data_IF_083926684174
#
_entry.id   IF_083926684174
#
_cell.length_a   1.000
_cell.length_b   1.000
_cell.length_c   1.000
_cell.angle_alpha   90.00
_cell.angle_beta   90.00
_cell.angle_gamma   90.00
#
_symmetry.space_group_name_H-M   'P 1'
#
loop_
_entity.id
_entity.type
_entity.pdbx_description
1 polymer ?
#
# COMPACT_ATOMS: atom_id res chain seq x y z
N UNK A 1 -3.37 3.94 -3.71
CA UNK A 1 -2.15 3.74 -2.79
C UNK A 1 -2.10 3.40 -1.64
N UNK A 2 -1.18 2.67 -0.95
CA UNK A 2 -1.48 1.64 0.28
C UNK A 2 -1.41 2.31 1.54
N UNK A 3 -2.55 2.13 2.26
CA UNK A 3 -2.13 3.13 3.44
C UNK A 3 -1.20 2.90 4.71
N UNK A 4 -1.07 3.81 5.34
CA UNK A 4 -0.12 3.96 6.01
C UNK A 4 -0.53 3.60 8.07
N UNK A 5 0.32 3.02 8.97
CA UNK A 5 -0.17 3.04 10.60
C UNK A 5 1.02 3.96 10.92
N UNK A 6 0.79 4.89 12.03
CA UNK A 6 1.74 5.07 12.96
C UNK A 6 1.80 5.35 14.22
N UNK A 7 2.70 5.23 15.07
CA UNK A 7 2.41 5.42 16.45
C UNK A 7 3.16 7.31 16.49
N UNK A 8 2.56 8.10 17.16
CA UNK A 8 2.85 9.18 17.22
C UNK A 8 2.82 9.97 18.83
N UNK A 9 3.81 10.33 19.43
CA UNK A 9 3.80 11.20 20.10
C UNK A 9 3.77 12.92 20.00
N UNK A 10 2.30 13.29 20.07
CA UNK A 10 2.50 15.03 20.43
C UNK A 10 2.35 15.39 21.45
N UNK A 11 3.14 16.66 21.76
CA UNK A 11 2.88 17.49 23.10
C UNK A 11 2.34 18.89 22.75
N UNK A 12 1.07 18.46 23.46
CA UNK A 12 0.65 19.93 24.16
C UNK A 12 1.18 20.77 24.15
N UNK A 13 0.90 22.59 23.94
CA UNK A 13 1.90 23.16 24.29
C UNK A 13 1.21 23.72 26.09
N UNK A 14 0.19 23.59 26.53
CA UNK A 14 -0.75 23.74 27.49
C UNK A 14 -1.46 22.32 27.71
N UNK A 15 -2.22 22.13 29.51
CA UNK A 15 -2.48 21.10 29.72
C UNK A 15 -3.95 21.42 29.12
N UNK A 16 -4.82 20.11 29.26
CA UNK A 16 -5.44 19.97 28.47
C UNK A 16 -6.71 19.00 29.32
N UNK A 17 -7.76 19.00 29.37
CA UNK A 17 -8.18 17.66 30.22
C UNK A 17 -8.59 16.79 28.83
N UNK A 18 -8.16 15.47 29.56
CA UNK A 18 -8.50 14.35 28.64
C UNK A 18 -9.60 13.95 27.64
N UNK A 19 -10.48 13.86 28.31
CA UNK A 19 -12.07 14.19 28.11
C UNK A 19 -12.09 14.57 26.52
N UNK A 20 -11.63 15.89 26.85
CA UNK A 20 -11.65 17.34 25.38
C UNK A 20 -10.73 16.46 24.44
N UNK A 21 -9.81 16.09 25.26
CA UNK A 21 -8.72 15.67 23.58
C UNK A 21 -9.36 14.20 23.16
N UNK A 22 -9.91 13.66 23.91
CA UNK A 22 -10.66 12.14 23.32
C UNK A 22 -11.38 12.52 22.40
N UNK A 23 -12.37 13.45 22.74
CA UNK A 23 -13.27 13.87 21.54
C UNK A 23 -13.22 14.41 20.14
N UNK A 24 -11.87 15.45 20.35
CA UNK A 24 -11.26 15.98 19.07
C UNK A 24 -10.74 14.92 18.94
N UNK A 25 -9.91 13.86 19.16
CA UNK A 25 -8.80 12.84 18.30
C UNK A 25 -10.25 12.42 17.74
N UNK A 26 -11.38 12.09 18.09
CA UNK A 26 -13.29 11.20 17.55
C UNK A 26 -13.19 12.22 16.36
N UNK A 27 -13.16 13.50 15.99
CA UNK A 27 -13.61 14.32 15.57
C UNK A 27 -12.95 14.10 14.18
N UNK A 28 -11.19 14.27 14.35
CA UNK A 28 -10.44 14.06 13.55
C UNK A 28 -10.50 12.42 12.90
N UNK A 29 -11.57 11.75 13.11
CA UNK A 29 -11.65 10.31 12.05
C UNK A 29 -12.23 10.80 10.79
N UNK A 30 -12.01 9.79 9.66
CA UNK A 30 -12.64 10.60 8.22
C UNK A 30 -11.84 11.12 7.51
N UNK A 31 -12.79 12.16 6.74
CA UNK A 31 -11.97 12.93 5.73
C UNK A 31 -11.69 14.27 6.37
N UNK A 32 -10.58 14.38 6.11
CA UNK A 32 -9.77 16.16 6.61
C UNK A 32 -9.08 16.75 5.39
N UNK A 33 -9.46 17.94 5.47
CA UNK A 33 -8.21 18.98 4.82
C UNK A 33 -7.06 19.25 5.27
N UNK A 34 -6.30 18.65 4.16
CA UNK A 34 -4.72 18.96 4.79
C UNK A 34 -3.98 19.75 3.46
N UNK A 35 -3.36 21.13 3.99
CA UNK A 35 -2.40 21.72 2.67
C UNK A 35 -1.09 21.08 3.75
N UNK A 36 0.08 20.86 2.59
CA UNK A 36 0.97 20.31 2.71
C UNK A 36 1.83 20.96 3.12
N UNK A 37 3.15 20.90 4.52
CA UNK A 37 4.14 21.69 4.98
C UNK A 37 5.04 22.51 3.76
N UNK A 38 5.07 23.79 4.41
CA UNK A 38 6.29 25.00 3.83
C UNK A 38 7.42 24.09 3.13
N UNK A 39 7.92 23.18 3.67
CA UNK A 39 8.89 22.06 3.32
C UNK A 39 8.72 20.95 2.79
N UNK A 40 8.09 20.79 1.82
CA UNK A 40 7.60 19.22 1.23
C UNK A 40 7.81 19.46 -0.37
N UNK A 41 8.24 18.36 -0.63
CA UNK A 41 8.18 18.47 -1.89
C UNK A 41 6.90 18.25 -3.37
N UNK A 42 6.25 18.89 -2.37
CA UNK A 42 4.57 18.65 -3.16
C UNK A 42 4.53 19.95 -3.80
N UNK A 43 3.19 20.18 -4.50
CA UNK A 43 2.46 21.76 -4.80
C UNK A 43 1.74 21.76 -3.96
N UNK A 44 1.97 23.15 -3.28
CA UNK A 44 1.38 23.43 -1.76
C UNK A 44 -0.25 23.67 -2.14
N UNK A 45 -1.05 22.42 -2.54
CA UNK A 45 -2.68 22.55 -2.52
C UNK A 45 -3.32 22.15 -1.38
N UNK A 46 -4.39 22.58 -1.72
CA UNK A 46 -5.29 21.70 -0.62
C UNK A 46 -5.79 20.74 -1.09
N UNK A 47 -5.80 19.87 -0.53
CA UNK A 47 -5.94 17.78 -0.42
C UNK A 47 -6.74 17.59 0.27
N UNK A 48 -7.79 16.35 0.22
CA UNK A 48 -8.63 15.52 1.11
C UNK A 48 -7.27 14.39 1.46
N UNK A 49 -7.79 14.14 2.93
CA UNK A 49 -7.39 13.07 3.12
C UNK A 49 -7.61 12.26 4.10
N UNK A 50 -7.82 10.66 4.23
CA UNK A 50 -8.98 9.85 4.86
C UNK A 50 -7.84 9.72 6.41
N UNK A 51 -8.45 10.00 7.12
CA UNK A 51 -8.07 8.97 8.46
C UNK A 51 -8.89 7.67 8.91
N UNK A 52 -8.21 6.70 8.94
CA UNK A 52 -9.21 5.43 8.62
C UNK A 52 -9.11 5.30 10.54
N UNK A 53 -8.66 5.72 11.60
CA UNK A 53 -8.78 5.41 12.85
C UNK A 53 -8.02 6.36 13.43
N UNK A 54 -7.93 6.84 14.63
CA UNK A 54 -7.14 7.70 15.39
C UNK A 54 -7.56 7.50 16.92
N UNK A 55 -6.52 6.02 17.35
CA UNK A 55 -6.67 5.86 18.43
C UNK A 55 -5.69 6.38 19.83
N UNK A 56 -6.60 6.88 20.93
CA UNK A 56 -5.54 7.07 21.79
C UNK A 56 -4.90 6.60 22.88
N UNK A 57 -3.39 6.54 23.16
CA UNK A 57 -2.76 5.18 23.85
C UNK A 57 -3.00 5.62 25.05
N UNK A 58 -2.30 6.65 25.80
CA UNK A 58 -2.19 7.36 26.99
C UNK A 58 -1.90 8.80 26.43
N UNK A 59 -1.43 9.50 27.83
CA UNK A 59 -1.24 10.97 28.12
C UNK A 59 -0.48 10.90 29.11
N UNK A 60 0.69 11.43 29.47
CA UNK A 60 1.66 11.98 30.42
C UNK A 60 2.34 13.22 30.23
N UNK A 61 1.50 14.35 31.47
CA UNK A 61 1.49 15.45 31.11
C UNK A 61 0.81 16.22 29.88
N UNK A 62 1.82 16.38 29.25
CA UNK A 62 1.59 17.38 28.28
C UNK A 62 1.64 16.62 26.54
N UNK A 63 2.25 15.41 27.04
CA UNK A 63 2.57 14.51 25.57
C UNK A 63 1.31 13.17 25.68
N UNK A 64 1.16 13.51 24.75
CA UNK A 64 -0.16 12.26 24.25
C UNK A 64 0.34 11.49 23.58
N UNK A 65 0.37 10.08 23.07
CA UNK A 65 0.35 9.05 22.81
C UNK A 65 -0.66 8.40 21.94
N UNK A 66 -0.55 8.44 20.65
CA UNK A 66 -1.65 8.04 19.66
C UNK A 66 -1.17 7.09 18.55
N UNK A 67 -1.78 6.23 18.11
CA UNK A 67 -2.33 5.68 17.00
C UNK A 67 -2.58 6.23 15.97
N UNK A 68 -2.33 6.04 14.34
CA UNK A 68 -3.36 6.48 13.25
C UNK A 68 -3.31 5.79 12.10
N UNK A 69 -4.04 5.35 11.60
CA UNK A 69 -4.34 4.93 10.55
C UNK A 69 -4.36 5.84 9.50
N UNK A 70 -3.87 5.60 8.66
CA UNK A 70 -4.45 7.24 7.48
C UNK A 70 -3.96 7.07 5.78
N UNK A 71 -4.72 7.40 5.00
CA UNK A 71 -4.14 7.29 3.79
C UNK A 71 -2.95 7.90 3.31
N UNK A 72 -2.43 7.37 2.37
CA UNK A 72 -0.74 7.49 1.99
C UNK A 72 -0.92 9.01 1.42
N UNK A 73 0.73 9.84 1.82
CA UNK A 73 0.37 11.42 1.92
C UNK A 73 -0.05 11.93 2.77
N UNK A 74 -0.88 11.56 3.97
CA UNK A 74 -1.33 12.37 5.04
C UNK A 74 0.08 12.82 5.52
N UNK A 75 -0.17 13.80 5.86
CA UNK A 75 1.03 14.50 6.88
C UNK A 75 0.67 14.56 8.56
N UNK A 76 1.16 13.68 8.84
CA UNK A 76 0.91 13.91 10.69
C UNK A 76 1.63 14.57 11.29
N UNK A 77 2.54 15.35 11.39
CA UNK A 77 2.79 16.39 11.37
C UNK A 77 1.80 18.01 11.66
N UNK A 78 1.48 17.62 10.29
CA UNK A 78 0.00 18.86 10.21
C UNK A 78 -0.91 18.52 10.90
N UNK A 79 -1.43 17.29 11.40
CA UNK A 79 -2.47 16.49 11.73
C UNK A 79 -1.91 16.94 13.65
N UNK A 80 -1.28 17.00 13.60
CA UNK A 80 -0.99 17.30 15.85
C UNK A 80 -1.11 18.75 15.70
N UNK A 81 -0.53 19.38 14.67
CA UNK A 81 -0.62 20.88 14.93
C UNK A 81 -1.99 21.28 14.91
N UNK A 82 -3.02 20.09 13.96
CA UNK A 82 -5.02 21.21 14.00
C UNK A 82 -5.42 20.70 14.40
N UNK A 83 -4.87 19.56 15.53
CA UNK A 83 -5.42 18.91 16.65
C UNK A 83 -5.55 19.97 17.83
N UNK A 84 -4.04 20.27 18.17
CA UNK A 84 -3.68 21.23 18.96
C UNK A 84 -4.35 22.82 18.44
N UNK A 85 -4.51 23.26 17.36
CA UNK A 85 -5.63 24.84 16.73
C UNK A 85 -6.94 24.41 17.47
N UNK A 86 -7.46 23.00 17.30
CA UNK A 86 -8.82 22.76 17.77
C UNK A 86 -9.13 22.78 19.46
N UNK A 87 -8.33 22.45 19.73
CA UNK A 87 -7.90 22.42 21.40
C UNK A 87 -7.70 23.95 21.99
N UNK A 88 -7.19 24.96 21.07
CA UNK A 88 -7.24 26.26 21.35
C UNK A 88 -5.97 26.12 22.09
N UNK A 89 -5.08 25.48 22.46
CA UNK A 89 -3.59 25.26 23.48
C UNK A 89 -2.45 24.97 22.42
N UNK A 90 -2.68 25.07 20.75
CA UNK A 90 -1.17 24.38 20.12
C UNK A 90 -1.06 23.26 20.29
N UNK A 91 -0.20 22.58 19.99
CA UNK A 91 0.60 21.71 20.02
C UNK A 91 1.53 20.84 18.50
N UNK A 92 2.40 20.39 18.71
CA UNK A 92 3.55 19.98 17.66
C UNK A 92 3.50 18.52 17.73
N UNK A 93 3.88 17.79 16.50
CA UNK A 93 4.10 16.74 16.66
C UNK A 93 6.02 16.14 16.99
N UNK A 94 6.04 15.27 18.53
CA UNK A 94 7.30 15.61 19.01
C UNK A 94 7.83 14.36 18.04
N UNK A 95 7.12 13.17 18.02
CA UNK A 95 7.88 11.61 17.63
C UNK A 95 6.85 11.02 16.94
N UNK A 96 7.28 10.18 15.60
CA UNK A 96 6.62 9.59 14.93
C UNK A 96 7.11 8.12 14.52
N UNK A 97 6.82 7.31 14.48
CA UNK A 97 6.89 6.24 13.84
C UNK A 97 6.14 5.32 13.48
N UNK A 98 6.47 4.39 12.00
CA UNK A 98 6.03 4.73 10.97
C UNK A 98 5.59 2.86 11.31
N UNK A 99 4.79 2.27 11.89
CA UNK A 99 4.53 0.33 12.06
C UNK A 99 3.65 -0.44 11.23
N UNK A 100 3.33 0.50 10.21
CA UNK A 100 2.86 -0.21 8.60
C UNK A 100 2.72 0.68 7.23
N UNK A 101 2.92 -0.08 6.59
CA UNK A 101 3.01 0.37 5.57
C UNK A 101 2.08 -1.07 3.83
N UNK A 102 1.00 -0.14 3.53
CA UNK A 102 0.45 -1.29 3.06
C UNK A 102 0.33 -3.06 4.18
N UNK A 103 0.77 -3.73 2.95
CA UNK A 103 0.75 -5.34 3.54
C UNK A 103 1.82 -5.70 4.70
N UNK A 104 2.97 -4.42 5.29
CA UNK A 104 3.84 -4.67 5.83
C UNK A 104 3.93 -3.86 7.12
N UNK A 105 3.95 -4.94 7.89
CA UNK A 105 3.72 -4.39 9.41
C UNK A 105 5.61 -4.76 9.92
N UNK A 106 5.42 -3.77 11.04
CA UNK A 106 6.49 -3.77 11.99
C UNK A 106 6.59 -4.93 12.85
N UNK A 107 7.18 -6.21 12.34
CA UNK A 107 7.42 -7.36 12.98
C UNK A 107 8.38 -8.25 13.46
N UNK A 108 8.60 -9.15 13.82
CA UNK A 108 9.85 -9.46 13.56
C UNK A 108 10.80 -9.79 12.18
N UNK A 109 10.52 -9.51 11.35
CA UNK A 109 11.09 -9.24 10.13
C UNK A 109 11.44 -8.37 9.68
N UNK A 110 11.24 -7.01 10.52
CA UNK A 110 12.18 -5.78 10.33
C UNK A 110 13.64 -5.81 10.76
N UNK A 111 14.50 -5.72 9.51
CA UNK A 111 15.98 -6.04 9.72
C UNK A 111 16.75 -3.96 9.24
N UNK A 112 17.70 -4.28 9.88
CA UNK A 112 18.30 -3.09 9.66
C UNK A 112 18.67 -3.40 8.14
N UNK A 113 19.33 -2.07 7.18
CA UNK A 113 20.42 -2.42 6.03
C UNK A 113 21.90 -3.08 6.08
N UNK A 114 22.21 -2.95 7.31
CA UNK A 114 23.40 -3.25 7.83
C UNK A 114 23.06 -4.84 8.39
N UNK A 115 22.34 -5.22 8.60
CA UNK A 115 21.57 -6.96 8.80
C UNK A 115 21.34 -7.44 7.65
N UNK A 116 20.98 -6.80 6.55
CA UNK A 116 20.74 -7.37 4.99
C UNK A 116 22.00 -7.60 4.47
N UNK A 117 22.70 -6.17 4.44
CA UNK A 117 24.02 -6.55 3.96
C UNK A 117 24.94 -7.73 4.23
N UNK A 118 24.97 -8.03 5.66
CA UNK A 118 25.55 -8.66 6.42
C UNK A 118 25.05 -10.28 5.95
N UNK A 119 23.70 -10.25 5.84
CA UNK A 119 23.09 -11.38 5.51
C UNK A 119 23.26 -11.95 3.91
N UNK A 120 22.91 -10.90 2.61
CA UNK A 120 23.74 -10.80 1.60
C UNK A 120 25.27 -11.55 1.37
N UNK A 121 25.72 -11.01 2.14
CA UNK A 121 27.46 -11.34 1.72
C UNK A 121 27.37 -12.79 2.17
N UNK A 122 27.08 -13.05 3.38
CA UNK A 122 27.19 -14.35 4.06
C UNK A 122 26.43 -15.57 2.88
N UNK A 123 25.48 -15.24 2.63
CA UNK A 123 24.75 -16.10 0.85
C UNK A 123 25.62 -16.19 0.32
N UNK A 124 26.43 -14.78 -0.01
CA UNK A 124 27.33 -14.93 -1.73
C UNK A 124 28.60 -15.88 -1.33
N UNK A 125 29.08 -16.23 -0.37
CA UNK A 125 29.66 -17.00 0.66
C UNK A 125 29.44 -18.61 0.31
N UNK A 126 27.91 -18.82 1.29
CA UNK A 126 27.74 -19.91 1.45
C UNK A 126 27.08 -20.56 0.93
N UNK A 127 26.18 -19.72 -0.45
CA UNK A 127 25.27 -20.22 -1.26
C UNK A 127 23.80 -20.39 -0.47
N UNK A 128 23.84 -20.32 0.84
CA UNK A 128 22.59 -20.83 1.40
C UNK A 128 21.64 -19.45 1.70
N UNK A 129 20.95 -19.68 1.24
CA UNK A 129 19.50 -18.51 1.33
C UNK A 129 18.35 -18.19 2.65
N UNK A 130 18.74 -19.32 3.28
CA UNK A 130 17.58 -19.83 3.98
C UNK A 130 17.21 -18.82 5.29
N UNK A 131 18.52 -17.99 5.61
CA UNK A 131 17.98 -17.08 6.32
C UNK A 131 18.10 -15.76 5.64
N UNK A 132 18.44 -15.20 4.64
CA UNK A 132 18.65 -13.98 3.90
C UNK A 132 16.76 -14.02 3.14
N UNK A 133 16.12 -15.05 3.02
CA UNK A 133 14.60 -15.53 2.61
C UNK A 133 13.71 -15.27 4.05
N UNK A 134 14.05 -15.20 4.92
CA UNK A 134 13.04 -14.97 6.36
C UNK A 134 13.10 -13.50 6.15
N UNK A 135 13.95 -12.33 5.78
CA UNK A 135 13.76 -10.96 5.61
C UNK A 135 13.30 -10.40 4.40
N UNK A 136 13.66 -10.93 2.76
CA UNK A 136 13.30 -10.90 1.97
C UNK A 136 12.52 -11.78 1.00
N UNK A 137 11.22 -10.97 1.03
CA UNK A 137 9.64 -11.17 0.68
C UNK A 137 10.01 -11.35 -0.50
N UNK A 138 8.83 -12.07 -1.39
CA UNK A 138 8.64 -12.16 -3.25
C UNK A 138 7.99 -10.86 -3.11
N UNK A 139 7.89 -10.39 -4.46
CA UNK A 139 7.20 -9.19 -4.79
C UNK A 139 5.79 -9.64 -4.73
N UNK A 140 5.36 -10.53 -4.66
CA UNK A 140 3.73 -11.12 -4.49
C UNK A 140 3.34 -10.60 -3.05
N UNK A 141 3.94 -10.38 -1.99
CA UNK A 141 3.77 -9.75 -1.12
C UNK A 141 3.28 -8.66 -0.99
N UNK A 142 3.57 -7.87 -1.67
CA UNK A 142 3.65 -7.03 -1.61
C UNK A 142 2.06 -6.19 -2.56
N UNK A 143 1.65 -7.32 -3.56
CA UNK A 143 0.40 -7.38 -4.62
C UNK A 143 -0.81 -8.02 -3.75
N UNK A 144 -0.54 -8.15 -2.29
CA UNK A 144 -1.66 -8.71 -1.96
C UNK A 144 -2.82 -8.43 -1.02
N UNK A 145 -2.50 -6.70 -1.07
CA UNK A 145 -4.08 -6.02 -0.91
C UNK A 145 -4.65 -5.79 -2.40
N UNK A 146 -3.93 -5.75 -3.50
CA UNK A 146 -4.51 -5.56 -4.84
C UNK A 146 -5.91 -6.29 -5.23
N UNK A 147 -6.76 -6.30 -6.07
CA UNK A 147 -7.86 -6.86 -6.62
C UNK A 147 -6.60 -7.88 -7.93
N UNK A 148 -7.23 -8.70 -7.49
CA UNK A 148 -6.33 -10.12 -8.31
C UNK A 148 -7.14 -10.58 -9.41
N UNK A 149 -6.43 -10.61 -10.69
CA UNK A 149 -7.13 -12.15 -11.87
C UNK A 149 -5.89 -13.05 -12.15
N UNK A 150 -6.83 -13.77 -12.08
CA UNK A 150 -5.85 -15.35 -12.28
C UNK A 150 -5.58 -15.61 -13.75
N UNK A 151 -5.08 -15.99 -14.61
CA UNK A 151 -4.61 -16.59 -15.88
C UNK A 151 -4.53 -17.63 -16.04
N UNK A 152 -4.84 -17.99 -17.43
CA UNK A 152 -4.27 -19.52 -18.21
C UNK A 152 -2.97 -18.91 -18.31
N UNK A 153 -2.38 -20.40 -18.70
CA UNK A 153 -0.86 -20.60 -18.52
C UNK A 153 -0.52 -19.76 -20.15
N UNK A 154 -1.75 -20.30 -21.06
CA UNK A 154 -1.74 -19.94 -22.63
C UNK A 154 -1.81 -18.30 -22.88
N UNK A 155 -2.10 -17.19 -21.56
CA UNK A 155 -2.38 -16.07 -21.62
C UNK A 155 -1.07 -15.20 -21.77
N UNK A 156 -0.31 -16.21 -20.15
CA UNK A 156 1.23 -15.51 -19.45
C UNK A 156 2.01 -15.07 -20.63
N UNK A 157 2.78 -15.42 -21.94
CA UNK A 157 3.77 -15.19 -21.84
C UNK A 157 3.20 -13.88 -23.09
N UNK A 158 2.35 -14.04 -23.58
CA UNK A 158 1.78 -12.74 -24.58
C UNK A 158 1.59 -11.50 -23.11
N UNK A 159 1.09 -11.49 -22.02
CA UNK A 159 1.07 -10.25 -21.47
C UNK A 159 2.33 -10.19 -21.07
N UNK A 160 3.54 -11.00 -20.85
CA UNK A 160 4.63 -10.79 -20.57
C UNK A 160 5.41 -10.13 -21.76
N UNK A 161 4.88 -9.61 -22.94
CA UNK A 161 5.24 -8.92 -24.03
C UNK A 161 4.46 -7.79 -24.23
N UNK A 162 3.72 -7.18 -23.21
CA UNK A 162 2.88 -6.32 -22.72
C UNK A 162 1.65 -6.23 -23.47
N UNK A 163 0.92 -7.73 -24.32
CA UNK A 163 -0.13 -7.50 -24.68
C UNK A 163 -1.32 -7.04 -23.64
N UNK A 164 -2.11 -6.36 -23.94
CA UNK A 164 -3.75 -6.74 -23.09
C UNK A 164 -4.53 -7.77 -22.60
N UNK A 165 -4.81 -8.11 -21.26
CA UNK A 165 -5.79 -8.73 -21.33
C UNK A 165 -6.86 -9.23 -21.49
N UNK A 166 -7.19 -10.49 -21.74
CA UNK A 166 -8.60 -10.50 -22.82
C UNK A 166 -9.56 -11.71 -22.14
N UNK A 167 -10.85 -11.56 -22.55
CA UNK A 167 -11.73 -12.37 -21.53
C UNK A 167 -11.53 -14.16 -21.71
N UNK A 168 -11.10 -14.84 -22.84
CA UNK A 168 -10.61 -15.84 -22.58
C UNK A 168 -9.34 -16.36 -21.67
N UNK A 169 -8.58 -15.43 -21.89
CA UNK A 169 -7.57 -15.41 -20.70
C UNK A 169 -7.47 -15.34 -19.28
N UNK A 170 -8.78 -15.17 -19.05
CA UNK A 170 -8.93 -14.87 -17.35
C UNK A 170 -9.31 -16.46 -17.01
N UNK A 171 -9.20 -16.67 -15.62
CA UNK A 171 -9.75 -17.99 -15.15
C UNK A 171 -10.45 -17.79 -14.00
N UNK A 172 -10.06 -16.73 -12.97
CA UNK A 172 -10.71 -16.41 -11.88
C UNK A 172 -10.27 -14.72 -11.74
N UNK A 173 -11.23 -13.93 -10.88
CA UNK A 173 -11.05 -12.94 -10.42
C UNK A 173 -11.37 -12.67 -9.15
N UNK A 174 -10.96 -11.59 -8.20
CA UNK A 174 -11.83 -11.11 -7.30
C UNK A 174 -13.28 -10.23 -7.29
N UNK A 175 -14.05 -10.46 -6.58
CA UNK A 175 -15.51 -9.83 -7.12
C UNK A 175 -14.86 -8.00 -6.70
N UNK A 176 -15.45 -7.75 -6.30
CA UNK A 176 -15.77 -5.83 -6.67
C UNK A 176 -14.68 -4.64 -7.31
N UNK A 177 -14.08 -5.76 -8.32
CA UNK A 177 -12.82 -5.01 -9.06
C UNK A 177 -14.29 -3.93 -10.15
N UNK A 178 -13.34 -2.62 -10.39
CA UNK A 178 -14.49 -1.31 -10.55
C UNK A 178 -13.53 -1.37 -12.03
N UNK A 179 -14.34 -0.40 -12.99
CA UNK A 179 -13.35 0.66 -14.00
C UNK A 179 -12.60 1.50 -13.64
N UNK A 180 -11.11 1.17 -13.97
CA UNK A 180 -10.12 2.05 -13.80
C UNK A 180 -9.05 1.58 -12.91
N UNK A 181 -10.02 0.67 -11.50
CA UNK A 181 -8.76 -0.36 -11.04
C UNK A 181 -7.51 -0.41 -11.43
N UNK A 182 -6.22 -0.44 -10.54
CA UNK A 182 -5.77 -1.20 -10.85
C UNK A 182 -5.82 -2.44 -9.80
N UNK A 183 -5.17 -3.83 -10.90
CA UNK A 183 -5.55 -5.32 -10.31
C UNK A 183 -3.89 -5.82 -10.90
N UNK A 184 -3.56 -6.89 -10.00
CA UNK A 184 -2.85 -7.54 -10.08
C UNK A 184 -2.65 -8.52 -10.52
N UNK A 185 -2.77 -9.39 -11.97
CA UNK A 185 -2.30 -9.83 -12.78
C UNK A 185 -1.43 -11.61 -12.61
N UNK A 186 -2.18 -12.77 -12.17
CA UNK A 186 -1.19 -13.77 -11.29
C UNK A 186 -1.65 -15.05 -12.35
N UNK A 187 -0.35 -16.03 -12.46
CA UNK A 187 -0.16 -17.20 -12.57
C UNK A 187 -0.87 -18.01 -11.71
N UNK A 188 -1.58 -19.34 -11.80
CA UNK A 188 -2.45 -20.44 -11.32
C UNK A 188 -1.68 -20.49 -10.28
N UNK A 189 -0.45 -20.47 -10.42
CA UNK A 189 0.74 -20.80 -9.21
C UNK A 189 1.02 -19.77 -8.05
N UNK A 190 0.44 -18.66 -8.54
CA UNK A 190 0.20 -17.56 -7.85
C UNK A 190 1.48 -16.54 -8.09
N UNK A 191 2.28 -17.18 -9.20
CA UNK A 191 3.21 -15.77 -10.17
C UNK A 191 2.67 -14.21 -10.38
N UNK A 192 3.46 -13.77 -10.06
CA UNK A 192 2.73 -12.25 -10.83
C UNK A 192 3.24 -12.06 -11.94
N UNK A 193 2.42 -11.70 -13.06
CA UNK A 193 2.89 -11.37 -14.58
C UNK A 193 2.37 -10.02 -14.67
N UNK A 194 1.68 -9.55 -14.15
CA UNK A 194 1.58 -7.69 -14.70
C UNK A 194 0.75 -6.83 -14.03
N UNK A 195 1.13 -5.71 -13.74
CA UNK A 195 0.08 -4.96 -13.50
C UNK A 195 -0.85 -4.59 -14.64
N UNK A 196 -2.07 -4.17 -14.10
CA UNK A 196 -3.03 -4.17 -15.21
C UNK A 196 -4.59 -2.94 -15.47
N UNK A 197 -4.62 -2.07 -15.66
CA UNK A 197 -5.72 -1.20 -15.24
C UNK A 197 -7.11 -2.17 -15.82
N UNK A 198 -7.88 -2.36 -15.00
CA UNK A 198 -9.52 -2.81 -15.39
C UNK A 198 -10.61 -1.87 -16.55
N UNK A 199 -10.33 -2.34 -17.61
CA UNK A 199 -11.56 -1.80 -18.56
C UNK A 199 -12.88 -1.85 -18.02
N UNK A 200 -13.61 -3.11 -17.34
CA UNK A 200 -14.69 -3.25 -17.58
C UNK A 200 -14.28 -4.00 -15.80
N UNK A 201 -16.21 -3.69 -15.22
CA UNK A 201 -16.28 -4.71 -13.94
C UNK A 201 -16.06 -6.01 -13.85
N UNK A 202 -16.23 -6.40 -12.60
CA UNK A 202 -15.93 -7.56 -12.33
C UNK A 202 -16.98 -8.56 -12.86
N UNK A 203 -18.50 -8.06 -12.22
CA UNK A 203 -19.51 -8.92 -12.97
C UNK A 203 -19.49 -9.06 -14.77
N UNK A 204 -18.83 -7.98 -15.14
CA UNK A 204 -18.91 -7.76 -16.67
C UNK A 204 -17.86 -8.74 -17.03
N UNK A 205 -16.70 -8.63 -16.78
CA UNK A 205 -15.68 -9.94 -17.10
C UNK A 205 -16.20 -11.57 -16.88
N UNK A 206 -16.88 -11.53 -16.15
CA UNK A 206 -17.44 -13.42 -16.00
C UNK A 206 -18.41 -13.32 -17.05
N UNK A 207 -19.38 -12.46 -17.83
CA UNK A 207 -19.84 -12.52 -18.88
C UNK A 207 -19.41 -12.37 -20.39
N UNK A 208 -18.19 -12.32 -20.44
CA UNK A 208 -17.32 -11.69 -21.64
C UNK A 208 -16.97 -13.17 -21.82
N UNK A 209 -17.35 -13.48 -23.26
CA UNK A 209 -16.61 -14.78 -24.02
C UNK A 209 -15.55 -14.19 -24.79
N UNK A 210 -15.40 -12.89 -25.16
CA UNK A 210 -14.12 -12.24 -25.93
C UNK A 210 -13.98 -10.54 -25.42
N UNK A 211 -13.07 -9.62 -25.83
CA UNK A 211 -12.46 -8.23 -25.81
C UNK A 211 -11.64 -8.48 -24.66
N UNK A 212 -11.14 -7.24 -24.38
CA UNK A 212 -10.31 -6.92 -23.34
C UNK A 212 -10.70 -6.24 -22.20
N UNK A 213 -10.46 -7.15 -21.27
CA UNK A 213 -11.00 -6.99 -19.52
C UNK A 213 -9.76 -6.11 -18.69
N UNK A 214 -8.67 -6.27 -19.56
CA UNK A 214 -7.83 -5.10 -18.73
C UNK A 214 -6.76 -4.56 -19.43
N UNK A 215 -6.08 -3.64 -19.18
CA UNK A 215 -4.83 -2.84 -19.91
C UNK A 215 -3.57 -3.11 -19.37
N UNK A 216 -2.44 -3.80 -19.66
CA UNK A 216 -1.37 -4.12 -19.36
C UNK A 216 -0.55 -2.61 -18.99
N UNK A 217 -0.46 -2.45 -17.39
CA UNK A 217 0.29 -1.33 -17.25
C UNK A 217 1.89 -1.11 -17.06
N UNK A 218 2.53 -2.34 -15.80
CA UNK A 218 3.58 -2.79 -15.85
C UNK A 218 3.70 -4.47 -16.40
N UNK A 219 4.60 -4.98 -16.66
CA UNK A 219 5.02 -6.10 -17.03
C UNK A 219 6.13 -6.59 -15.62
N UNK A 220 5.65 -7.69 -14.98
CA UNK A 220 6.54 -7.90 -13.99
C UNK A 220 7.47 -9.55 -14.19
N UNK A 221 6.86 -9.82 -14.63
CA UNK A 221 7.51 -11.37 -14.68
C UNK A 221 8.27 -11.47 -16.23
N UNK A 222 9.52 -11.98 -16.00
CA UNK A 222 10.58 -12.09 -17.57
C UNK A 222 9.94 -12.72 -18.42
N UNK A 223 10.19 -12.22 -19.75
CA UNK A 223 9.83 -13.07 -21.46
C UNK A 223 10.09 -14.65 -21.12
N UNK A 224 10.01 -15.58 -21.61
CA UNK A 224 10.71 -16.54 -21.82
C UNK A 224 10.06 -17.82 -20.43
N UNK A 225 9.39 -17.25 -19.20
CA UNK A 225 9.15 -18.04 -18.34
C UNK A 225 7.86 -19.24 -18.82
N UNK A 226 6.98 -18.85 -19.69
CA UNK A 226 6.20 -19.42 -19.98
C UNK A 226 6.18 -20.17 -21.77
N UNK A 227 5.71 -21.17 -21.86
CA UNK A 227 5.61 -21.07 -23.36
C UNK A 227 4.59 -20.33 -24.53
N UNK A 228 5.00 -19.99 -25.79
CA UNK A 228 4.78 -19.26 -26.13
C UNK A 228 3.58 -19.76 -27.15
N UNK A 229 2.12 -19.49 -27.02
CA UNK A 229 1.06 -20.12 -27.05
C UNK A 229 -0.07 -19.35 -27.57
N UNK A 230 0.69 -18.37 -28.35
CA UNK A 230 -0.19 -17.06 -28.72
C UNK A 230 0.69 -17.38 -30.54
N UNK A 231 -0.02 -16.84 -31.76
CA UNK A 231 0.53 -16.90 -33.09
C UNK A 231 0.60 -15.17 -32.74
N UNK A 232 1.58 -14.69 -33.65
CA UNK A 232 1.64 -13.40 -34.39
C UNK A 232 0.71 -12.95 -35.60
N UNK A 233 -0.16 -12.15 -35.62
CA UNK A 233 -0.65 -12.04 -36.79
C UNK A 233 0.82 -11.48 -37.84
N UNK A 234 0.86 -12.24 -39.33
CA UNK A 234 1.68 -11.66 -40.16
C UNK A 234 0.70 -10.62 -40.70
#
# INVERSE_FOLDING_TARGET
MAGKEYVCVMKLHSQVPIDRLKKVLQEFQGTIYQRPPVRSSVKRRLRTRTIYYLNFIEMNERNVLFKVGCEAGTYIRKLCYDIGEVLGCGAHMQELRRTRVGPFIEDESLVTLHDISYLFNQWQLTKDESILRKFVYPMEKALQLMPKIYIRDSAVDALCHGAHLTAPGVLSLDSGIKIGDTVAVFTQKGEAVTLAKAFVSSEKMLKMDHGFVAKTQRVLMPRGMYPKMWRSKQ
#
